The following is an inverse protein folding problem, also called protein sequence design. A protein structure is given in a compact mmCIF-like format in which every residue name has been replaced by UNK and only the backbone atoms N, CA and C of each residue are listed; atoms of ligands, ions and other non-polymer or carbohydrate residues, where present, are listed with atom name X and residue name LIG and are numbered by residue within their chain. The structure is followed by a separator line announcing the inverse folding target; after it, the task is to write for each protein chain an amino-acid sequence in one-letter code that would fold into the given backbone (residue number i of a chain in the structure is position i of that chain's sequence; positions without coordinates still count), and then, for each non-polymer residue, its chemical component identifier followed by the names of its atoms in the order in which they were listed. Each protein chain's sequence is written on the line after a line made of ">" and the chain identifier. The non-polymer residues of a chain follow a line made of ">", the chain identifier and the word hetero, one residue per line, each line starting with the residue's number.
data_IF_992357919760
#
_entry.id   IF_992357919760
#
_cell.length_a   1.000
_cell.length_b   1.000
_cell.length_c   1.000
_cell.angle_alpha   90.00
_cell.angle_beta   90.00
_cell.angle_gamma   90.00
#
_symmetry.space_group_name_H-M   'P 1'
#
loop_
_entity.id
_entity.type
_entity.pdbx_description
1 polymer ?
#
# COMPACT_ATOMS: atom_id res chain seq x y z
N UNK A 1 2.71 17.37 -37.49
CA UNK A 1 2.61 16.57 -35.96
C UNK A 1 2.77 18.21 -35.24
N UNK A 2 1.53 19.12 -35.92
CA UNK A 2 2.12 20.38 -35.20
C UNK A 2 1.69 20.69 -33.56
N UNK A 3 2.81 20.91 -33.14
CA UNK A 3 3.41 21.11 -31.20
C UNK A 3 2.12 21.86 -30.73
N UNK A 4 1.60 22.71 -31.30
CA UNK A 4 0.68 23.84 -30.83
C UNK A 4 -0.88 23.14 -30.72
N UNK A 5 -1.13 22.19 -30.80
CA UNK A 5 -2.43 21.32 -30.46
C UNK A 5 -2.45 20.42 -29.97
N UNK A 6 -1.32 19.98 -29.10
CA UNK A 6 -0.90 18.49 -28.35
C UNK A 6 -1.08 19.42 -27.16
N UNK A 7 -0.55 20.72 -26.72
CA UNK A 7 -0.38 21.27 -25.44
C UNK A 7 -1.45 21.85 -24.47
N UNK A 8 -2.84 21.91 -24.83
CA UNK A 8 -3.95 22.30 -24.16
C UNK A 8 -4.54 20.59 -23.61
N UNK A 9 -4.31 19.63 -24.13
CA UNK A 9 -5.15 18.29 -23.89
C UNK A 9 -3.91 17.81 -23.26
N UNK A 10 -3.17 18.00 -23.78
CA UNK A 10 -1.89 17.17 -22.35
C UNK A 10 -2.18 17.93 -20.99
N UNK A 11 -2.15 19.27 -20.96
CA UNK A 11 -2.25 19.82 -19.51
C UNK A 11 -3.38 19.72 -19.04
N UNK A 12 -4.62 19.59 -19.88
CA UNK A 12 -6.05 18.69 -19.03
C UNK A 12 -5.61 18.12 -18.70
N UNK A 13 -5.26 16.27 -19.23
CA UNK A 13 -4.99 14.76 -18.61
C UNK A 13 -4.58 15.35 -17.43
N UNK A 14 -3.41 15.89 -17.45
CA UNK A 14 -2.36 15.69 -15.81
C UNK A 14 -3.38 16.70 -15.15
N UNK A 15 -3.88 17.57 -15.22
CA UNK A 15 -4.42 17.99 -13.94
C UNK A 15 -5.73 17.03 -13.52
N UNK A 16 -6.68 16.74 -14.45
CA UNK A 16 -7.45 16.27 -14.03
C UNK A 16 -7.59 14.61 -13.38
N UNK A 17 -6.45 13.90 -13.76
CA UNK A 17 -6.11 12.56 -13.91
C UNK A 17 -5.37 12.20 -12.69
N UNK A 18 -3.75 13.08 -13.01
CA UNK A 18 -2.73 12.88 -12.54
C UNK A 18 -2.57 13.65 -11.05
N UNK A 19 -3.04 15.14 -11.32
CA UNK A 19 -2.73 15.76 -10.10
C UNK A 19 -4.06 15.53 -9.23
N UNK A 20 -5.17 15.22 -9.54
CA UNK A 20 -6.19 14.88 -8.37
C UNK A 20 -5.91 13.26 -7.63
N UNK A 21 -5.17 12.49 -8.48
CA UNK A 21 -5.35 11.13 -7.68
C UNK A 21 -3.66 11.13 -6.96
N UNK A 22 -3.01 11.99 -7.29
CA UNK A 22 -1.63 12.13 -6.60
C UNK A 22 -1.90 12.93 -5.55
N UNK A 23 -2.73 13.81 -5.32
CA UNK A 23 -3.19 14.91 -4.23
C UNK A 23 -3.65 13.70 -2.98
N UNK A 24 -4.48 13.28 -4.03
CA UNK A 24 -5.35 12.01 -3.17
C UNK A 24 -4.88 11.07 -2.30
N UNK A 25 -3.14 10.34 -3.00
CA UNK A 25 -2.52 9.52 -2.52
C UNK A 25 -1.47 10.44 -1.50
N UNK A 26 -1.66 11.77 -1.71
CA UNK A 26 -0.65 12.51 -0.72
C UNK A 26 -1.62 12.72 0.52
N UNK A 27 -2.70 12.62 0.12
CA UNK A 27 -3.78 13.15 1.49
C UNK A 27 -3.90 11.71 2.46
N UNK A 28 -4.39 10.22 1.92
CA UNK A 28 -4.13 9.48 2.42
C UNK A 28 -2.73 8.99 2.87
N UNK A 29 -1.54 9.00 2.34
CA UNK A 29 -0.21 8.93 3.28
C UNK A 29 0.06 9.95 4.45
N UNK A 30 -0.61 10.83 4.50
CA UNK A 30 -0.32 11.93 5.43
C UNK A 30 -1.34 11.42 6.59
N UNK A 31 -2.60 11.43 5.99
CA UNK A 31 -3.46 11.04 7.19
C UNK A 31 -3.40 9.30 7.69
N UNK A 32 -2.59 8.61 6.96
CA UNK A 32 -2.28 7.50 7.68
C UNK A 32 -1.43 7.27 8.10
N UNK A 33 -0.85 8.49 8.73
CA UNK A 33 0.46 8.68 10.09
C UNK A 33 -0.20 8.42 11.05
N UNK A 34 -1.00 9.53 11.31
CA UNK A 34 -2.11 9.67 12.53
C UNK A 34 -3.40 8.73 12.60
N UNK A 35 -3.74 7.40 11.78
CA UNK A 35 -4.51 6.95 11.84
C UNK A 35 -4.25 5.36 11.46
N UNK A 36 -3.26 5.13 10.66
CA UNK A 36 -3.02 3.34 10.89
C UNK A 36 -2.24 2.66 11.16
N UNK A 37 -2.32 1.48 11.58
CA UNK A 37 -1.37 0.51 11.98
C UNK A 37 -0.54 1.11 12.34
N UNK A 38 0.44 1.14 12.87
CA UNK A 38 1.85 0.99 13.89
C UNK A 38 2.19 0.05 14.69
N UNK A 39 3.23 -0.79 14.43
CA UNK A 39 3.54 -1.51 15.54
C UNK A 39 3.56 -0.87 17.08
N UNK A 40 3.80 -1.68 18.03
CA UNK A 40 3.27 -1.17 19.76
C UNK A 40 4.30 -0.82 20.09
N UNK A 41 5.61 -0.94 19.28
CA UNK A 41 7.08 -0.61 19.91
C UNK A 41 7.91 0.45 18.84
N UNK A 42 7.14 1.07 17.93
CA UNK A 42 7.41 1.54 16.87
C UNK A 42 7.97 2.79 17.36
N UNK A 43 9.69 3.34 17.10
CA UNK A 43 9.98 4.64 17.24
C UNK A 43 9.52 6.20 16.40
N UNK A 44 8.45 5.41 15.55
CA UNK A 44 7.39 6.09 14.84
C UNK A 44 6.84 7.59 15.50
N UNK A 45 6.53 6.47 17.04
CA UNK A 45 5.40 7.62 17.61
C UNK A 45 6.67 8.67 18.38
N UNK A 46 7.73 8.78 18.50
CA UNK A 46 8.34 9.77 18.78
C UNK A 46 8.64 10.84 18.07
N UNK A 47 8.38 10.91 16.34
CA UNK A 47 8.28 11.93 15.72
C UNK A 47 7.31 12.55 15.93
N UNK A 48 7.29 14.00 16.03
CA UNK A 48 6.89 15.27 17.09
C UNK A 48 5.00 15.33 15.48
N UNK A 49 5.20 15.21 14.51
CA UNK A 49 4.34 15.25 13.27
C UNK A 49 3.22 14.13 13.49
N UNK A 50 3.94 12.73 13.67
CA UNK A 50 3.38 11.50 13.98
C UNK A 50 2.15 11.79 15.39
N UNK A 51 3.10 12.00 16.33
CA UNK A 51 2.43 12.40 17.03
C UNK A 51 1.69 13.69 17.69
N UNK A 52 1.93 14.75 16.54
CA UNK A 52 0.50 15.70 16.51
C UNK A 52 -0.66 14.94 15.67
N UNK A 53 -0.48 14.28 14.66
CA UNK A 53 -1.64 13.70 13.78
C UNK A 53 -2.38 12.75 14.41
N UNK A 54 -1.98 12.17 15.96
CA UNK A 54 -1.96 11.09 16.49
C UNK A 54 -2.88 11.51 17.72
N UNK A 55 -2.85 12.81 18.08
CA UNK A 55 -3.21 13.45 19.29
C UNK A 55 -4.80 13.44 19.22
N UNK A 56 -5.13 13.20 20.88
CA UNK A 56 -6.82 13.46 20.68
C UNK A 56 -7.28 14.17 20.06
N UNK A 57 -8.55 15.07 19.55
CA UNK A 57 -9.44 15.77 18.96
C UNK A 57 -8.88 16.56 17.86
N UNK A 58 -8.41 17.13 17.35
CA UNK A 58 -7.77 17.83 16.03
C UNK A 58 -7.04 17.62 15.11
N UNK A 59 -6.07 16.71 15.55
CA UNK A 59 -4.65 15.69 14.97
C UNK A 59 -5.59 14.67 14.50
N UNK A 60 -6.02 13.69 15.17
CA UNK A 60 -6.64 12.59 14.57
C UNK A 60 -7.80 12.70 13.48
N UNK A 61 -8.60 13.72 14.15
CA UNK A 61 -9.76 14.18 13.59
C UNK A 61 -9.30 14.59 11.61
N UNK A 62 -8.18 15.43 12.09
CA UNK A 62 -7.31 15.84 10.29
C UNK A 62 -6.76 14.56 9.84
N UNK A 63 -6.34 13.70 10.43
CA UNK A 63 -5.86 12.32 10.14
C UNK A 63 -7.30 11.70 9.07
N UNK A 64 -8.24 11.25 9.70
CA UNK A 64 -9.68 10.44 9.46
C UNK A 64 -10.02 11.27 8.23
N UNK A 65 -9.87 12.64 8.40
CA UNK A 65 -10.81 13.84 7.36
C UNK A 65 -9.96 12.99 5.92
N UNK A 66 -8.47 13.28 6.00
CA UNK A 66 -7.45 13.32 5.14
C UNK A 66 -7.48 11.72 3.81
N UNK A 67 -7.46 10.72 5.19
CA UNK A 67 -7.77 9.32 4.58
C UNK A 67 -8.78 9.23 3.83
N UNK A 68 -9.84 10.13 4.30
CA UNK A 68 -11.52 9.71 4.05
C UNK A 68 -11.29 10.50 2.40
N UNK A 69 -11.11 11.67 2.31
CA UNK A 69 -11.05 12.82 1.46
C UNK A 69 -10.05 11.90 0.09
N UNK A 70 -8.87 11.83 0.85
CA UNK A 70 -7.94 11.33 -0.15
C UNK A 70 -8.37 9.99 -0.97
N UNK A 71 -8.98 8.86 -0.09
CA UNK A 71 -9.93 8.01 -0.62
C UNK A 71 -10.48 8.26 -2.16
N UNK A 72 -11.69 9.09 -1.86
CA UNK A 72 -13.01 9.38 -2.57
C UNK A 72 -12.34 9.78 -3.43
N UNK A 73 -11.00 11.15 -3.54
CA UNK A 73 -10.57 11.76 -4.68
C UNK A 73 -10.14 10.04 -5.43
N UNK A 74 -9.19 9.56 -4.82
CA UNK A 74 -7.92 8.60 -5.74
C UNK A 74 -9.48 8.01 -6.65
N UNK A 75 -10.19 6.95 -6.10
CA UNK A 75 -11.89 6.94 -6.43
C UNK A 75 -12.52 7.52 -7.61
N UNK A 76 -12.87 9.14 -7.54
CA UNK A 76 -12.96 9.59 -8.51
C UNK A 76 -12.23 9.49 -9.97
N UNK A 77 -10.78 9.91 -9.78
CA UNK A 77 -9.67 10.01 -10.50
C UNK A 77 -10.13 8.60 -11.46
N UNK A 78 -9.50 7.59 -10.72
CA UNK A 78 -9.54 6.10 -11.54
C UNK A 78 -11.08 6.17 -11.97
N UNK A 79 -12.13 6.51 -11.82
CA UNK A 79 -13.58 6.15 -12.10
C UNK A 79 -13.71 7.14 -13.94
N UNK A 80 -13.37 8.54 -13.15
CA UNK A 80 -13.13 8.98 -14.63
C UNK A 80 -12.12 8.89 -15.67
N UNK A 81 -10.59 8.47 -15.33
CA UNK A 81 -9.91 7.66 -16.08
C UNK A 81 -10.22 6.71 -16.86
N UNK A 82 -10.90 6.04 -16.36
CA UNK A 82 -11.53 4.19 -16.44
C UNK A 82 -12.25 4.57 -17.16
N UNK A 83 -13.20 6.06 -17.29
CA UNK A 83 -14.57 5.91 -18.08
C UNK A 83 -14.06 6.31 -19.66
N UNK A 84 -13.17 7.55 -19.29
CA UNK A 84 -12.55 7.52 -20.93
C UNK A 84 -11.54 6.87 -21.49
N UNK A 85 -10.80 6.13 -20.83
CA UNK A 85 -10.04 4.97 -21.56
C UNK A 85 -11.24 4.13 -21.88
N UNK A 86 -11.89 3.21 -21.44
CA UNK A 86 -13.24 2.82 -22.13
C UNK A 86 -14.16 3.24 -23.19
N UNK A 87 -14.01 4.83 -23.48
CA UNK A 87 -14.37 5.31 -24.56
C UNK A 87 -13.50 5.65 -25.52
N UNK A 88 -12.44 5.29 -25.33
CA UNK A 88 -11.34 5.71 -25.94
C UNK A 88 -10.73 6.83 -26.70
N UNK A 89 -10.89 8.14 -25.61
CA UNK A 89 -10.78 9.21 -25.22
C UNK A 89 -8.91 9.16 -24.84
N UNK A 90 -8.70 8.15 -24.03
CA UNK A 90 -7.08 8.37 -23.52
C UNK A 90 -7.03 6.98 -23.97
N UNK A 91 -5.71 6.68 -24.75
CA UNK A 91 -5.12 5.23 -25.35
C UNK A 91 -3.64 5.63 -25.16
N UNK A 92 -3.02 6.52 -24.88
CA UNK A 92 -1.26 6.43 -24.52
C UNK A 92 -1.29 5.82 -22.91
N UNK A 93 -0.88 4.86 -22.79
CA UNK A 93 0.02 3.71 -22.39
C UNK A 93 0.66 4.21 -21.66
N UNK A 94 2.02 4.55 -22.19
CA UNK A 94 2.86 5.83 -21.21
C UNK A 94 2.52 6.63 -20.28
N UNK A 95 1.77 7.32 -20.68
CA UNK A 95 0.63 7.95 -19.84
C UNK A 95 0.06 7.90 -18.89
N UNK A 96 -0.64 6.18 -18.87
CA UNK A 96 -1.76 5.76 -17.88
C UNK A 96 -0.57 4.95 -17.01
N UNK A 97 0.96 5.15 -17.23
CA UNK A 97 1.62 4.26 -16.54
C UNK A 97 2.72 5.05 -15.50
N UNK A 98 2.56 6.45 -16.05
CA UNK A 98 2.89 7.89 -15.13
C UNK A 98 1.91 8.11 -14.00
N UNK A 99 0.61 7.87 -14.35
CA UNK A 99 -0.08 8.09 -13.94
C UNK A 99 -0.67 7.33 -12.58
N UNK A 100 -0.27 5.84 -12.83
CA UNK A 100 0.00 4.46 -12.23
C UNK A 100 1.23 4.77 -10.75
N UNK A 101 1.94 4.98 -11.03
CA UNK A 101 3.24 5.47 -10.73
C UNK A 101 3.50 7.20 -10.00
N UNK A 102 2.69 8.07 -10.57
CA UNK A 102 2.27 8.89 -9.65
C UNK A 102 1.02 8.96 -8.53
N UNK A 103 0.54 7.94 -8.77
CA UNK A 103 -0.96 7.78 -7.60
C UNK A 103 -0.14 6.52 -6.52
N UNK A 104 0.83 5.95 -7.08
CA UNK A 104 1.10 4.58 -6.25
C UNK A 104 2.44 5.13 -5.49
N UNK A 105 3.24 6.10 -5.81
CA UNK A 105 4.52 6.85 -5.22
C UNK A 105 4.36 7.00 -3.48
N UNK A 106 3.42 7.84 -3.19
CA UNK A 106 3.00 8.39 -1.98
C UNK A 106 2.83 6.93 -1.19
N UNK A 107 1.84 6.12 -1.85
CA UNK A 107 0.94 5.37 -1.07
C UNK A 107 1.86 4.22 -0.82
N UNK A 108 3.01 3.82 -0.87
CA UNK A 108 4.26 3.00 -0.96
C UNK A 108 4.42 3.29 0.76
N UNK A 109 4.58 4.70 1.30
CA UNK A 109 5.34 4.87 2.38
C UNK A 109 4.00 4.55 3.48
N UNK A 110 2.97 4.39 3.28
CA UNK A 110 1.89 4.20 4.24
C UNK A 110 2.36 2.89 5.23
N UNK A 111 1.67 3.42 6.34
CA UNK A 111 1.41 2.17 7.43
C UNK A 111 0.05 1.72 6.75
N UNK A 112 -0.09 0.36 6.78
CA UNK A 112 -1.04 0.00 6.86
C UNK A 112 -2.66 0.38 7.24
N UNK A 113 -3.31 0.69 6.65
CA UNK A 113 -4.89 1.19 7.42
C UNK A 113 -5.56 0.40 7.43
N UNK A 114 -6.75 -0.10 6.20
CA UNK A 114 -7.81 -1.16 6.58
C UNK A 114 -7.36 -2.64 7.25
N UNK A 115 -6.38 -3.35 7.32
CA UNK A 115 -5.91 -4.36 7.65
C UNK A 115 -4.30 -4.11 8.35
N UNK A 116 -4.11 -5.63 9.61
CA UNK A 116 -3.18 -5.67 10.07
C UNK A 116 -2.23 -6.78 9.35
N UNK A 117 -3.11 -7.25 8.18
CA UNK A 117 -2.05 -8.69 7.70
C UNK A 117 -0.42 -8.37 7.15
N UNK A 118 -0.36 -7.41 6.59
CA UNK A 118 1.65 -7.23 6.58
C UNK A 118 2.30 -7.28 7.76
N UNK A 119 1.85 -7.06 8.72
CA UNK A 119 2.72 -7.44 10.19
C UNK A 119 2.29 -8.80 10.26
N UNK A 120 0.94 -9.36 10.25
CA UNK A 120 1.29 -11.20 10.07
C UNK A 120 2.20 -11.85 9.27
N UNK A 121 2.01 -11.54 8.19
CA UNK A 121 2.91 -12.42 6.86
C UNK A 121 4.64 -12.14 7.69
N UNK A 122 4.75 -10.69 7.97
CA UNK A 122 6.09 -10.59 8.68
C UNK A 122 6.02 -11.58 9.66
N UNK A 123 5.08 -12.04 10.88
CA UNK A 123 5.45 -13.03 11.81
C UNK A 123 5.39 -13.98 11.50
N UNK A 124 4.72 -14.77 10.48
CA UNK A 124 4.46 -15.90 9.70
C UNK A 124 6.32 -16.24 9.05
N UNK A 125 6.67 -15.14 8.70
CA UNK A 125 7.97 -15.18 8.29
C UNK A 125 9.18 -15.49 9.42
N UNK A 126 8.80 -14.97 10.71
CA UNK A 126 9.58 -15.18 11.64
C UNK A 126 9.84 -17.14 12.54
N UNK A 127 8.26 -17.56 12.00
CA UNK A 127 7.75 -19.06 12.65
C UNK A 127 8.95 -19.43 11.78
N UNK A 128 8.77 -19.14 10.29
CA UNK A 128 9.74 -20.23 9.59
C UNK A 128 11.29 -20.06 9.85
N UNK A 129 11.46 -18.73 10.45
CA UNK A 129 12.76 -19.03 10.57
C UNK A 129 13.50 -19.74 11.79
N UNK A 130 12.44 -19.64 12.48
CA UNK A 130 12.51 -20.27 13.71
C UNK A 130 12.37 -22.02 13.84
N UNK A 131 12.13 -22.67 12.10
CA UNK A 131 11.57 -24.07 12.29
C UNK A 131 9.96 -24.35 12.57
N UNK A 132 9.31 -23.23 12.90
CA UNK A 132 8.03 -23.52 12.91
C UNK A 132 7.19 -23.54 11.65
N UNK A 133 6.11 -24.29 11.52
CA UNK A 133 5.55 -24.64 10.27
C UNK A 133 4.05 -23.89 10.83
N UNK A 134 3.62 -22.63 9.95
CA UNK A 134 2.90 -21.71 10.00
C UNK A 134 1.45 -22.60 9.91
N UNK A 135 1.74 -23.21 9.00
CA UNK A 135 0.61 -24.60 8.54
C UNK A 135 -0.22 -25.12 10.22
N UNK A 136 0.81 -25.20 11.35
CA UNK A 136 0.24 -26.09 12.22
C UNK A 136 0.17 -24.65 13.48
N UNK A 137 0.47 -24.09 13.32
CA UNK A 137 0.77 -23.11 14.63
C UNK A 137 0.37 -21.43 14.08
N UNK A 138 -0.44 -21.06 14.62
CA UNK A 138 -0.68 -19.25 14.44
C UNK A 138 0.92 -18.70 14.83
N UNK A 139 0.67 -17.13 14.18
CA UNK A 139 1.69 -16.23 14.54
C UNK A 139 2.05 -15.87 16.66
N UNK A 140 0.79 -16.56 17.05
CA UNK A 140 1.02 -16.48 18.46
C UNK A 140 1.83 -17.20 18.92
N UNK A 141 2.52 -18.58 18.82
CA UNK A 141 3.62 -18.82 18.83
C UNK A 141 4.99 -18.21 19.03
N UNK A 142 5.11 -17.25 17.84
CA UNK A 142 5.98 -16.12 18.11
C UNK A 142 6.14 -15.40 19.31
N UNK A 143 7.08 -15.25 19.97
CA UNK A 143 6.85 -14.31 21.16
C UNK A 143 6.82 -12.88 20.82
N UNK A 144 7.49 -12.23 19.90
CA UNK A 144 7.25 -10.75 19.55
C UNK A 144 5.84 -10.21 19.14
N UNK A 145 5.31 -11.56 18.37
CA UNK A 145 3.87 -11.25 17.36
C UNK A 145 2.87 -10.36 17.19
N UNK A 146 2.29 -9.78 19.00
CA UNK A 146 1.77 -8.78 18.98
C UNK A 146 2.56 -7.02 19.45
N UNK A 147 3.95 -6.99 19.53
CA UNK A 147 4.58 -6.13 19.26
C UNK A 147 5.08 -5.67 18.28
N UNK A 148 4.78 -6.46 17.12
CA UNK A 148 5.29 -6.72 15.56
C UNK A 148 4.19 -6.23 15.28
N UNK A 149 2.81 -5.90 15.76
CA UNK A 149 1.44 -5.34 15.18
C UNK A 149 0.44 -6.01 14.27
N UNK A 150 1.36 -7.60 14.31
CA UNK A 150 -0.28 -8.72 13.87
C UNK A 150 -1.30 -8.71 14.85
N UNK A 151 -2.92 -8.49 13.87
CA UNK A 151 -3.97 -8.32 14.82
C UNK A 151 -4.50 -9.99 16.24
N UNK A 152 -4.46 -9.51 17.40
CA UNK A 152 -5.21 -10.66 18.17
C UNK A 152 -6.24 -11.59 17.54
N UNK A 153 -7.01 -10.94 16.43
CA UNK A 153 -7.89 -11.34 16.30
C UNK A 153 -7.67 -13.22 15.46
N UNK A 154 -6.53 -12.63 14.97
CA UNK A 154 -6.14 -13.84 13.96
C UNK A 154 -4.46 -14.78 14.56
N UNK A 155 -4.30 -14.53 15.59
CA UNK A 155 -2.81 -14.69 16.29
C UNK A 155 -3.16 -15.84 16.22
N UNK A 156 -4.01 -16.95 16.91
CA UNK A 156 -3.81 -18.26 17.04
C UNK A 156 -3.95 -19.16 15.17
N UNK A 157 -4.48 -18.25 14.33
CA UNK A 157 -5.28 -18.75 13.09
C UNK A 157 -3.98 -19.52 12.27
N UNK A 158 -3.51 -20.64 12.02
CA UNK A 158 -3.00 -20.99 10.95
C UNK A 158 -2.85 -20.07 9.86
N UNK A 159 -1.28 -20.19 9.25
CA UNK A 159 -1.67 -19.40 7.67
C UNK A 159 -2.70 -19.84 6.59
N UNK A 160 -3.32 -18.95 5.57
CA UNK A 160 -3.87 -19.94 4.18
C UNK A 160 -3.17 -19.87 3.30
N UNK A 161 -2.14 -19.26 3.20
CA UNK A 161 -0.99 -18.26 1.94
C UNK A 161 -0.11 -19.87 1.56
N UNK A 162 0.03 -19.75 0.24
CA UNK A 162 0.92 -20.87 -0.43
C UNK A 162 2.31 -20.43 -0.17
N UNK A 163 3.17 -22.02 -0.31
CA UNK A 163 4.69 -22.06 -0.02
C UNK A 163 5.07 -20.94 -0.67
N UNK A 164 4.67 -20.83 -1.82
CA UNK A 164 6.19 -19.40 -2.42
C UNK A 164 5.63 -18.51 -1.40
N UNK A 165 4.50 -17.77 -1.38
CA UNK A 165 4.16 -16.65 -0.30
C UNK A 165 4.95 -16.87 1.09
N UNK A 166 5.10 -17.91 1.75
CA UNK A 166 5.51 -18.14 3.17
C UNK A 166 7.17 -17.91 2.43
N UNK A 167 7.46 -18.29 1.45
CA UNK A 167 9.30 -18.08 1.14
C UNK A 167 9.64 -16.66 1.13
N UNK A 168 8.64 -15.95 0.31
CA UNK A 168 8.51 -14.68 0.09
C UNK A 168 8.42 -13.60 1.60
N UNK A 169 7.55 -14.14 2.82
CA UNK A 169 7.47 -13.75 4.10
C UNK A 169 8.86 -14.10 4.78
N UNK A 170 9.39 -14.98 4.28
CA UNK A 170 10.58 -15.55 5.54
C UNK A 170 11.80 -14.51 4.71
N UNK A 171 11.78 -14.47 3.34
CA UNK A 171 12.76 -13.77 3.02
C UNK A 171 12.71 -12.46 3.67
N UNK A 172 11.61 -11.71 3.40
CA UNK A 172 11.04 -10.55 4.14
C UNK A 172 11.69 -10.48 5.27
N UNK A 173 11.35 -11.08 6.44
CA UNK A 173 11.82 -11.17 7.64
C UNK A 173 13.11 -11.08 7.79
N UNK A 174 14.11 -12.10 7.24
CA UNK A 174 15.08 -12.28 7.28
C UNK A 174 15.97 -10.91 6.83
N UNK A 175 15.37 -9.93 5.60
CA UNK A 175 16.35 -8.97 5.43
C UNK A 175 15.67 -7.54 5.86
N UNK A 176 14.74 -7.69 6.78
CA UNK A 176 14.34 -6.71 7.40
C UNK A 176 14.65 -6.69 8.96
N UNK A 177 15.18 -8.03 9.14
CA UNK A 177 15.37 -7.97 10.77
C UNK A 177 14.32 -7.89 11.59
N UNK A 178 14.58 -7.29 12.78
CA UNK A 178 13.71 -6.71 13.39
C UNK A 178 12.71 -5.70 13.42
N UNK A 179 12.34 -5.30 12.27
CA UNK A 179 12.13 -3.75 11.99
C UNK A 179 10.92 -3.84 11.41
N UNK A 180 9.20 -4.18 11.69
CA UNK A 180 8.09 -4.47 11.00
C UNK A 180 7.94 -3.63 10.03
N UNK A 181 8.02 -2.53 10.50
CA UNK A 181 7.45 -0.93 9.46
C UNK A 181 8.03 -1.16 8.59
N UNK A 182 9.34 -2.02 7.97
CA UNK A 182 10.26 -2.15 7.29
C UNK A 182 9.95 -3.80 6.80
N UNK A 183 9.35 -4.24 6.88
CA UNK A 183 8.60 -5.56 6.44
C UNK A 183 7.17 -5.64 5.67
N UNK A 184 6.30 -4.38 6.29
CA UNK A 184 5.20 -3.66 5.45
C UNK A 184 5.45 -2.94 4.65
N UNK A 185 6.42 -2.08 4.08
CA UNK A 185 7.01 -1.46 3.13
C UNK A 185 7.32 -2.60 2.23
N UNK A 186 8.39 -3.35 2.42
CA UNK A 186 8.73 -4.25 1.69
C UNK A 186 8.12 -5.09 1.16
N UNK A 187 6.37 -5.63 1.50
CA UNK A 187 5.47 -6.62 1.33
C UNK A 187 4.78 -5.65 0.07
N UNK A 188 4.90 -4.43 0.19
CA UNK A 188 4.04 -3.58 -0.52
C UNK A 188 4.65 -3.38 -1.73
N UNK A 189 6.02 -3.16 -1.77
CA UNK A 189 7.10 -3.40 -2.87
C UNK A 189 6.96 -4.57 -3.56
N UNK A 190 6.40 -5.48 -3.10
CA UNK A 190 6.11 -7.11 -3.56
C UNK A 190 4.90 -6.72 -4.49
N UNK A 191 4.10 -6.12 -3.99
CA UNK A 191 2.18 -5.93 -4.14
C UNK A 191 2.68 -4.76 -5.35
N UNK A 192 3.76 -4.06 -5.62
CA UNK A 192 3.64 -2.88 -6.88
C UNK A 192 4.45 -3.77 -7.69
N UNK A 193 5.32 -4.67 -7.52
CA UNK A 193 5.66 -5.65 -8.41
C UNK A 193 4.78 -6.30 -9.02
N UNK A 194 4.17 -7.51 -8.11
CA UNK A 194 2.76 -7.66 -8.93
C UNK A 194 1.93 -7.28 -9.80
N UNK A 195 1.82 -6.34 -9.45
CA UNK A 195 0.88 -4.96 -10.50
C UNK A 195 1.57 -4.95 -11.49
N UNK A 196 3.00 -4.67 -11.54
CA UNK A 196 3.34 -3.88 -12.69
C UNK A 196 3.28 -5.35 -13.95
N UNK A 197 3.67 -6.19 -13.08
CA UNK A 197 3.61 -8.12 -13.70
C UNK A 197 2.13 -8.05 -14.21
N UNK A 198 1.32 -7.82 -13.71
CA UNK A 198 -0.19 -7.94 -14.01
C UNK A 198 -0.89 -6.81 -15.40
N UNK A 199 -0.03 -5.90 -15.15
CA UNK A 199 -0.37 -5.07 -16.24
C UNK A 199 0.32 -4.81 -17.37
N UNK A 200 1.47 -6.12 -17.65
CA UNK A 200 1.84 -6.12 -18.86
C UNK A 200 1.46 -7.54 -19.36
N UNK A 201 1.17 -8.47 -18.18
CA UNK A 201 1.16 -10.15 -18.67
C UNK A 201 -0.07 -10.28 -19.16
N UNK A 202 -1.17 -9.53 -18.47
CA UNK A 202 -2.93 -9.17 -18.92
C UNK A 202 -2.84 -9.26 -20.44
N UNK A 203 -2.75 -7.86 -20.59
CA UNK A 203 -3.06 -7.24 -22.26
C UNK A 203 -2.20 -8.91 -23.26
N UNK A 204 -1.03 -8.66 -23.43
CA UNK A 204 -0.11 -9.83 -23.63
C UNK A 204 -1.11 -11.12 -24.05
N UNK A 205 -1.64 -11.82 -22.50
CA UNK A 205 -2.49 -12.83 -22.52
C UNK A 205 -3.87 -12.85 -23.19
N UNK A 206 -4.67 -11.35 -23.28
CA UNK A 206 -5.46 -11.23 -23.70
C UNK A 206 -5.74 -11.12 -25.41
N UNK A 207 -4.75 -11.01 -26.00
CA UNK A 207 -4.55 -11.13 -27.78
C UNK A 207 -3.76 -12.69 -27.84
N UNK A 208 -4.16 -13.40 -27.08
CA UNK A 208 -4.12 -15.27 -27.58
C UNK A 208 -5.40 -15.83 -27.69
#
# INVERSE_FOLDING_TARGET
>A
MDPVIDAPRQHSFFVHYVVVGLVGSLLVAIGSLGVGWLPVNTSLYDNPVVDALRSPGLGVALARFSVIAGMALILQAWLVLGYDVLRGRVQDMSALWWTLAAWCAPLILTPPLFSRDAYAYFTQGKLLIEGLNPYDVGVAAESGWFNDGADPLWAESPTPYGPLFLLIERGVAEFVGPHPVWAAIAFRLWAVLAVAVLAVAVPALAQR
#
